data_IF_374686929485
#
_entry.id   IF_374686929485
#
_cell.length_a   1.000
_cell.length_b   1.000
_cell.length_c   1.000
_cell.angle_alpha   90.00
_cell.angle_beta   90.00
_cell.angle_gamma   90.00
#
_symmetry.space_group_name_H-M   'P 1'
#
loop_
_entity.id
_entity.type
_entity.pdbx_description
1 polymer ?
#
# COMPACT_ATOMS: atom_id res chain seq x y z
N UNK A 1 12.03 17.87 -3.93
CA UNK A 1 11.25 17.55 -2.95
C UNK A 1 10.78 16.24 -2.50
N UNK A 2 11.84 14.73 -2.57
CA UNK A 2 11.88 13.49 -2.62
C UNK A 2 11.26 13.44 -0.91
N UNK A 3 11.15 13.97 -0.06
CA UNK A 3 10.90 13.63 1.24
C UNK A 3 9.66 14.03 1.23
N UNK A 4 8.36 14.54 0.85
CA UNK A 4 7.43 14.71 0.48
C UNK A 4 6.68 13.94 0.16
N UNK A 5 7.45 13.22 -1.23
CA UNK A 5 6.54 12.21 -1.83
C UNK A 5 6.78 10.78 -1.15
N UNK A 6 7.45 10.72 -0.29
CA UNK A 6 8.04 9.64 0.34
C UNK A 6 6.71 9.80 1.74
N UNK A 7 6.51 10.85 2.57
CA UNK A 7 5.15 10.93 3.19
C UNK A 7 4.10 10.95 2.81
N UNK A 8 3.43 11.09 1.62
CA UNK A 8 2.65 10.69 0.79
C UNK A 8 2.13 8.92 0.28
N UNK A 9 3.48 8.77 0.05
CA UNK A 9 3.57 7.30 -0.82
C UNK A 9 3.36 6.42 0.45
N UNK A 10 4.14 6.79 1.70
CA UNK A 10 4.04 5.96 2.96
C UNK A 10 2.36 5.88 3.40
N UNK A 11 1.74 6.97 3.31
CA UNK A 11 0.14 7.46 3.71
C UNK A 11 -0.87 6.92 2.90
N UNK A 12 -0.20 6.56 1.44
CA UNK A 12 -1.06 5.98 0.54
C UNK A 12 -1.22 4.19 0.93
N UNK A 13 0.26 3.94 1.24
CA UNK A 13 0.44 2.25 1.30
C UNK A 13 -0.69 2.20 2.39
N UNK A 14 -0.35 3.15 3.65
CA UNK A 14 -1.32 2.40 4.67
C UNK A 14 -3.07 2.38 4.45
N UNK A 15 -3.22 3.47 3.59
CA UNK A 15 -4.38 3.56 3.50
C UNK A 15 -5.10 2.73 2.51
N UNK A 16 -4.28 2.29 1.81
CA UNK A 16 -4.63 0.87 0.86
C UNK A 16 -5.03 -0.36 1.54
N UNK A 17 -4.10 -0.50 2.83
CA UNK A 17 -4.38 -1.58 3.58
C UNK A 17 -6.13 -1.73 4.64
N UNK A 18 -5.66 -0.40 4.88
CA UNK A 18 -6.73 0.18 5.99
C UNK A 18 -8.33 -0.11 4.95
N UNK A 19 -7.80 0.44 3.35
CA UNK A 19 -9.23 -0.02 2.34
C UNK A 19 -9.76 -1.08 1.93
N UNK A 20 -8.50 -2.20 1.73
CA UNK A 20 -8.51 -4.15 1.96
C UNK A 20 -9.36 -3.90 3.49
N UNK A 21 -9.13 -3.92 4.34
CA UNK A 21 -9.84 -3.97 5.47
C UNK A 21 -11.13 -3.65 5.60
N UNK A 22 -11.52 -2.41 5.09
CA UNK A 22 -12.99 -1.76 5.15
C UNK A 22 -13.66 -2.94 4.13
N UNK A 23 -13.03 -3.49 2.86
CA UNK A 23 -13.85 -4.18 1.96
C UNK A 23 -14.13 -5.55 2.92
N UNK A 24 -12.82 -6.41 3.44
CA UNK A 24 -13.13 -7.14 4.52
C UNK A 24 -14.46 -7.32 5.10
N UNK A 25 -14.42 -6.22 5.75
CA UNK A 25 -15.33 -5.48 6.97
C UNK A 25 -16.93 -5.74 6.11
N UNK A 26 -17.06 -4.75 5.44
CA UNK A 26 -18.40 -5.11 4.29
C UNK A 26 -18.80 -6.70 4.02
N UNK A 27 -17.92 -6.98 3.46
CA UNK A 27 -18.20 -9.02 3.56
C UNK A 27 -18.66 -9.57 4.55
N UNK A 28 -17.83 -9.56 5.62
CA UNK A 28 -18.13 -10.00 7.06
C UNK A 28 -19.47 -9.61 7.47
N UNK A 29 -19.28 -8.57 7.24
CA UNK A 29 -21.30 -7.58 8.20
C UNK A 29 -22.22 -8.24 6.88
N UNK A 30 -22.07 -8.91 6.27
CA UNK A 30 -23.08 -8.97 4.95
C UNK A 30 -24.08 -10.31 5.71
N UNK A 31 -25.67 -10.08 5.00
CA UNK A 31 -26.49 -11.22 5.48
C UNK A 31 -27.03 -11.72 4.36
N UNK A 32 -26.08 -11.88 2.90
CA UNK A 32 -26.80 -12.40 2.04
C UNK A 32 -26.43 -13.73 1.96
N UNK A 33 -26.89 -14.56 1.58
CA UNK A 33 -26.85 -16.42 1.15
C UNK A 33 -25.31 -16.33 0.45
N UNK A 34 -24.64 -15.44 -0.43
CA UNK A 34 -23.76 -15.88 -0.74
C UNK A 34 -22.01 -14.75 0.00
N UNK A 35 -22.66 -14.81 0.95
CA UNK A 35 -21.78 -14.17 1.84
C UNK A 35 -20.27 -14.62 1.74
N UNK A 36 -19.93 -15.96 1.47
CA UNK A 36 -18.92 -16.62 1.62
C UNK A 36 -18.27 -16.37 0.57
N UNK A 37 -18.66 -16.30 -0.84
CA UNK A 37 -18.21 -15.85 -2.35
C UNK A 37 -17.40 -14.53 -1.79
N UNK A 38 -17.84 -13.64 -0.92
CA UNK A 38 -17.92 -11.80 -0.79
C UNK A 38 -16.35 -12.13 0.18
N UNK A 39 -16.75 -12.58 0.88
CA UNK A 39 -15.61 -13.05 2.09
C UNK A 39 -14.63 -13.80 1.78
N UNK A 40 -14.40 -14.04 0.60
CA UNK A 40 -13.29 -15.38 -0.60
C UNK A 40 -12.66 -13.81 -0.97
N UNK A 41 -13.44 -13.12 -1.56
CA UNK A 41 -13.04 -11.71 -2.52
C UNK A 41 -12.20 -10.91 -1.59
N UNK A 42 -12.78 -10.35 -0.75
CA UNK A 42 -12.65 -9.49 0.03
C UNK A 42 -11.13 -9.73 0.72
N UNK A 43 -10.89 -11.10 1.13
CA UNK A 43 -9.33 -11.86 1.15
C UNK A 43 -8.60 -11.73 0.09
N UNK A 44 -8.89 -11.94 -1.33
CA UNK A 44 -8.35 -11.61 -2.23
C UNK A 44 -7.51 -10.23 -2.29
N UNK A 45 -8.98 -9.44 -2.23
CA UNK A 45 -8.54 -7.79 -2.53
C UNK A 45 -7.24 -7.28 -1.36
N UNK A 46 -7.78 -8.15 -0.23
CA UNK A 46 -6.88 -7.45 0.64
C UNK A 46 -5.04 -7.82 1.34
N UNK A 47 -5.65 -9.13 0.35
CA UNK A 47 -4.26 -9.39 0.02
C UNK A 47 -3.34 -8.26 -0.97
N UNK A 48 -3.66 -8.26 -2.09
CA UNK A 48 -3.85 -7.57 -3.61
C UNK A 48 -3.01 -6.01 -2.48
N UNK A 49 -3.83 -5.89 -2.05
CA UNK A 49 -3.37 -4.27 -1.43
C UNK A 49 -2.25 -4.26 -0.15
N UNK A 50 -2.16 -5.76 0.34
CA UNK A 50 -0.91 -5.33 1.22
C UNK A 50 0.15 -5.53 0.07
N UNK A 51 0.05 -6.06 -1.04
CA UNK A 51 1.10 -6.34 -1.72
C UNK A 51 1.68 -5.39 -2.54
N UNK A 52 0.89 -4.82 -3.12
CA UNK A 52 0.52 -2.81 -3.75
C UNK A 52 1.40 -2.42 -2.77
N UNK A 53 0.87 -2.07 -1.34
CA UNK A 53 1.27 -0.95 -0.61
C UNK A 53 3.41 -1.68 -0.51
N UNK A 54 3.68 -3.11 -0.11
CA UNK A 54 5.18 -3.65 -0.02
C UNK A 54 5.63 -2.67 -1.31
N UNK A 55 5.23 -3.03 -2.74
CA UNK A 55 5.92 -2.89 -3.56
C UNK A 55 6.17 -1.27 -3.64
N UNK A 56 4.90 -0.28 -3.38
CA UNK A 56 5.30 1.18 -3.16
C UNK A 56 6.14 1.50 -2.25
N UNK A 57 6.33 0.96 -1.40
CA UNK A 57 7.40 1.42 0.11
C UNK A 57 8.87 0.99 -0.94
N UNK A 58 8.87 -0.22 -1.65
CA UNK A 58 10.42 -0.32 -2.15
C UNK A 58 10.82 0.89 -3.26
N UNK A 59 10.03 0.90 -3.80
CA UNK A 59 10.20 2.13 -5.14
C UNK A 59 10.41 3.24 -4.36
N UNK A 60 9.78 3.72 -3.40
CA UNK A 60 10.15 5.03 -2.85
C UNK A 60 11.42 4.76 -2.22
N UNK A 61 11.45 3.76 -1.14
CA UNK A 61 13.27 3.41 -0.74
C UNK A 61 14.28 4.03 -1.61
N UNK A 62 14.01 3.18 -3.39
CA UNK A 62 14.93 3.28 -4.08
C UNK A 62 15.56 4.80 -4.90
N UNK A 63 14.31 4.97 -4.90
CA UNK A 63 13.97 6.51 -5.04
C UNK A 63 14.77 7.66 -4.19
N UNK A 64 14.66 7.65 -2.68
CA UNK A 64 15.59 8.39 -1.70
C UNK A 64 17.01 7.83 -1.75
N UNK A 65 17.28 6.40 -2.26
CA UNK A 65 18.69 6.01 -1.93
C UNK A 65 19.90 7.06 -3.29
N UNK A 66 18.93 6.45 -4.35
CA UNK A 66 19.61 7.48 -5.62
C UNK A 66 19.49 8.85 -5.36
N UNK A 67 18.77 9.60 -4.70
CA UNK A 67 19.21 11.15 -4.55
C UNK A 67 20.03 11.54 -3.66
N UNK A 68 19.93 10.86 -2.31
CA UNK A 68 21.32 10.42 -1.63
C UNK A 68 22.76 10.18 -1.89
N UNK A 69 22.86 8.90 -2.91
CA UNK A 69 24.15 8.68 -4.06
C UNK A 69 24.44 10.43 -4.65
N UNK A 70 23.57 10.97 -5.78
CA UNK A 70 24.05 11.56 -6.15
C UNK A 70 24.49 12.88 -6.04
N UNK A 71 23.20 13.24 -4.09
CA UNK A 71 23.91 14.84 -3.47
C UNK A 71 25.52 14.22 -3.41
N UNK A 72 25.90 13.19 -2.41
CA UNK A 72 27.16 13.16 -2.32
C UNK A 72 28.33 12.98 -3.36
N UNK A 73 27.55 12.63 -4.48
CA UNK A 73 29.03 12.64 -5.65
C UNK A 73 29.14 14.62 -5.60
N UNK A 74 28.19 15.31 -6.04
CA UNK A 74 28.15 16.25 -6.09
C UNK A 74 29.18 17.50 -4.94
N UNK A 75 29.64 16.80 -3.88
CA UNK A 75 30.28 17.59 -2.62
C UNK A 75 31.71 17.05 -2.72
N UNK A 76 32.10 15.96 -3.78
CA UNK A 76 33.50 16.03 -4.04
C UNK A 76 33.90 16.26 -5.57
#
# INVERSE_FOLDING_TARGET
MVGMLQIITYLLAFYLVLKGIEILYIALASNNDKRGGMVFFGIVVLMICIFAAASFIKIQDEQAESVSAKANTEIN
#
